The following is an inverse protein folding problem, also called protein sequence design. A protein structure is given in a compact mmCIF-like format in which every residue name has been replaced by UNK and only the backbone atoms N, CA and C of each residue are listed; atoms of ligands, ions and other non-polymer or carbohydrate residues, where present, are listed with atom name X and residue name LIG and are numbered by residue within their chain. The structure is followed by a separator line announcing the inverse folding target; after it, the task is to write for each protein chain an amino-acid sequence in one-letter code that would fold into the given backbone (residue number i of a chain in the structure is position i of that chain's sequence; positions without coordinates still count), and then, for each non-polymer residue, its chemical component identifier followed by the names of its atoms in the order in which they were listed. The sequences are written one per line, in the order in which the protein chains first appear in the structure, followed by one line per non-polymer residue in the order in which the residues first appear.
data_IF_864248992994
#
_entry.id   IF_864248992994
#
_cell.length_a   1.000
_cell.length_b   1.000
_cell.length_c   1.000
_cell.angle_alpha   90.00
_cell.angle_beta   90.00
_cell.angle_gamma   90.00
#
_symmetry.space_group_name_H-M   'P 1'
#
loop_
_entity.id
_entity.type
_entity.pdbx_description
1 polymer ?
#
# COMPACT_ATOMS: atom_id res chain seq x y z
N UNK A 1 11.64 13.69 4.40
CA UNK A 1 10.56 13.02 4.71
C UNK A 1 10.29 11.72 4.43
N UNK A 2 9.33 11.08 5.35
CA UNK A 2 9.51 9.17 5.64
C UNK A 2 8.47 8.94 3.99
N UNK A 3 8.87 9.01 2.87
CA UNK A 3 7.69 8.81 2.07
C UNK A 3 7.36 7.43 2.39
N UNK A 4 5.61 7.26 2.17
CA UNK A 4 5.39 6.14 1.96
C UNK A 4 4.70 5.38 0.28
N UNK A 5 4.75 4.06 0.38
CA UNK A 5 4.15 3.66 -0.96
C UNK A 5 3.04 3.13 -1.34
N UNK A 6 2.51 3.29 -2.02
CA UNK A 6 0.89 2.59 -2.06
C UNK A 6 1.37 1.57 -3.09
N UNK A 7 1.41 -0.16 -3.36
CA UNK A 7 1.05 -0.95 -4.42
C UNK A 7 0.11 -1.33 -4.07
N UNK A 8 -0.07 -1.03 -5.86
CA UNK A 8 -1.50 -1.73 -6.28
C UNK A 8 -1.33 -3.12 -7.28
N UNK A 9 -2.24 -4.33 -6.52
CA UNK A 9 -2.04 -5.93 -7.28
C UNK A 9 -2.96 -5.72 -8.43
N UNK A 10 -3.09 -6.38 -9.49
CA UNK A 10 -3.80 -6.77 -10.20
C UNK A 10 -5.27 -7.27 -9.74
N UNK A 11 -5.16 -8.03 -8.91
CA UNK A 11 -6.35 -8.66 -8.33
C UNK A 11 -7.26 -7.01 -7.51
N UNK A 12 -6.65 -5.82 -7.60
CA UNK A 12 -6.91 -4.90 -6.78
C UNK A 12 -6.93 -4.43 -5.65
N UNK A 13 -6.17 -5.64 -4.76
CA UNK A 13 -5.53 -5.40 -3.18
C UNK A 13 -4.65 -4.04 -3.01
N UNK A 14 -4.76 -3.52 -2.28
CA UNK A 14 -4.01 -2.11 -2.44
C UNK A 14 -3.25 -2.29 -0.63
N UNK A 15 -1.83 -1.87 -0.76
CA UNK A 15 -1.11 -2.34 0.42
C UNK A 15 0.00 -0.91 0.60
N UNK A 16 0.04 -0.10 2.03
CA UNK A 16 1.10 0.61 2.07
C UNK A 16 2.29 -0.23 2.97
N UNK A 17 3.11 0.98 2.02
CA UNK A 17 4.35 0.20 2.67
C UNK A 17 5.48 1.04 3.17
N UNK A 18 6.23 1.37 4.61
CA UNK A 18 6.87 2.36 5.04
C UNK A 18 8.46 2.74 4.33
N UNK A 19 8.43 2.48 2.80
CA UNK A 19 9.25 2.82 1.90
C UNK A 19 9.05 3.75 1.06
N UNK A 20 9.91 4.70 0.66
CA UNK A 20 9.78 5.45 -0.32
C UNK A 20 9.43 4.54 -1.99
N UNK A 21 8.96 4.90 -3.11
CA UNK A 21 8.76 4.29 -4.28
C UNK A 21 10.62 4.01 -4.71
N UNK A 22 11.01 4.39 -4.78
CA UNK A 22 12.41 3.91 -5.38
C UNK A 22 13.24 3.56 -4.62
N UNK A 23 13.31 3.45 -3.12
CA UNK A 23 14.28 2.56 -2.38
C UNK A 23 13.26 1.01 -2.24
N UNK A 24 12.26 1.09 -2.27
CA UNK A 24 10.87 0.39 -2.57
C UNK A 24 11.76 -0.73 -3.97
N UNK A 25 11.71 -0.01 -5.02
CA UNK A 25 11.64 -0.32 -6.22
C UNK A 25 13.13 -1.09 -6.65
N UNK A 26 14.58 -0.56 -6.00
CA UNK A 26 15.50 -0.92 -5.97
C UNK A 26 15.94 -1.87 -5.02
N UNK A 27 15.52 -1.47 -3.87
CA UNK A 27 15.64 -3.11 -2.74
C UNK A 27 14.91 -3.89 -2.88
N UNK A 28 13.62 -4.13 -3.24
CA UNK A 28 12.88 -5.31 -2.97
C UNK A 28 12.07 -5.94 -4.08
N UNK A 29 12.21 -5.13 -4.87
CA UNK A 29 11.77 -5.45 -6.29
C UNK A 29 12.24 -5.71 -7.42
N UNK A 30 13.97 -5.73 -7.43
CA UNK A 30 14.42 -5.72 -8.96
C UNK A 30 15.94 -6.40 -8.54
N UNK A 31 16.35 -6.74 -9.30
CA UNK A 31 17.68 -8.07 -8.86
C UNK A 31 18.94 -6.40 -9.21
N UNK A 32 20.00 -7.40 -9.28
CA UNK A 32 21.37 -6.69 -9.74
C UNK A 32 21.26 -5.62 -11.21
N UNK A 33 20.59 -6.13 -11.70
CA UNK A 33 20.53 -6.20 -13.32
C UNK A 33 19.54 -5.55 -13.92
N UNK A 34 18.51 -4.95 -12.59
CA UNK A 34 17.35 -3.96 -12.71
C UNK A 34 16.16 -4.88 -13.51
N UNK A 35 16.18 -6.22 -13.31
CA UNK A 35 15.06 -6.97 -13.88
C UNK A 35 14.32 -7.34 -12.30
N UNK A 36 12.86 -7.23 -12.56
CA UNK A 36 11.90 -8.06 -11.61
C UNK A 36 12.00 -8.65 -11.48
N UNK A 37 11.98 -9.28 -9.94
CA UNK A 37 11.78 -10.53 -9.31
C UNK A 37 10.85 -11.56 -9.62
N UNK A 38 11.12 -12.61 -10.29
CA UNK A 38 10.23 -13.47 -10.69
C UNK A 38 9.48 -14.30 -9.42
N UNK A 39 10.17 -13.71 -8.12
CA UNK A 39 9.61 -14.73 -6.59
C UNK A 39 9.01 -13.81 -6.22
N UNK A 40 8.49 -14.60 -5.25
CA UNK A 40 7.81 -13.93 -3.85
C UNK A 40 8.23 -12.66 -2.80
N UNK A 41 8.95 -11.83 -2.63
CA UNK A 41 9.34 -11.18 -1.99
C UNK A 41 8.31 -10.37 -0.76
N UNK A 42 9.18 -10.69 0.49
CA UNK A 42 8.44 -9.88 1.60
C UNK A 42 8.53 -8.20 1.88
N UNK A 43 7.47 -7.89 2.11
CA UNK A 43 7.91 -6.13 2.22
C UNK A 43 7.20 -5.88 3.35
N UNK A 44 7.71 -5.24 3.67
CA UNK A 44 6.73 -4.70 5.40
C UNK A 44 5.96 -3.64 4.55
N UNK A 45 4.22 -3.55 5.66
CA UNK A 45 3.38 -3.40 5.26
C UNK A 45 3.09 -2.64 6.30
N UNK A 46 2.12 -1.08 6.50
CA UNK A 46 1.49 -0.79 7.54
C UNK A 46 -0.37 -1.00 7.46
N UNK A 47 -0.88 -1.26 8.12
CA UNK A 47 -2.04 -1.24 8.03
C UNK A 47 -2.58 0.11 8.18
N UNK A 48 -3.33 0.76 7.02
CA UNK A 48 -3.83 2.18 7.42
C UNK A 48 -4.94 2.58 8.00
N UNK A 49 -5.93 1.09 8.74
CA UNK A 49 -6.44 1.57 9.65
C UNK A 49 -5.95 1.46 11.02
N UNK A 50 -5.51 1.00 11.61
CA UNK A 50 -4.70 0.28 12.65
C UNK A 50 -3.36 0.97 12.98
N UNK A 51 -2.65 1.59 11.78
CA UNK A 51 -1.03 1.71 11.96
C UNK A 51 -0.20 0.69 12.17
N UNK A 52 -0.78 -0.52 12.80
CA UNK A 52 -0.03 -1.52 12.78
C UNK A 52 1.16 -2.52 11.95
N UNK A 53 2.41 -2.33 12.19
CA UNK A 53 3.14 -3.24 10.99
C UNK A 53 3.18 -4.84 10.95
N UNK A 54 3.02 -4.70 9.99
CA UNK A 54 2.59 -6.14 9.23
C UNK A 54 3.83 -6.49 8.46
N UNK A 55 4.16 -7.80 8.16
CA UNK A 55 4.56 -8.01 6.61
C UNK A 55 3.91 -9.10 5.68
N UNK A 56 3.95 -8.41 4.78
CA UNK A 56 3.00 -9.08 3.26
C UNK A 56 3.93 -9.59 2.41
N UNK A 57 3.91 -10.78 1.70
CA UNK A 57 4.27 -11.55 1.00
C UNK A 57 3.84 -11.42 -0.65
N UNK A 58 4.64 -10.40 -1.46
CA UNK A 58 3.99 -10.25 -3.08
C UNK A 58 4.65 -10.46 -3.76
N UNK A 59 3.87 -11.19 -5.13
CA UNK A 59 4.82 -11.78 -6.25
C UNK A 59 4.79 -10.40 -6.95
N UNK A 60 6.08 -9.23 -7.33
CA UNK A 60 6.43 -8.25 -8.09
C UNK A 60 5.42 -8.42 -9.64
N UNK A 61 4.92 -9.57 -10.46
CA UNK A 61 4.95 -9.19 -11.36
C UNK A 61 3.09 -9.41 -11.43
N UNK A 62 2.49 -9.12 -10.22
CA UNK A 62 1.74 -8.58 -10.16
C UNK A 62 1.24 -7.67 -9.56
N UNK A 63 2.00 -6.56 -9.68
CA UNK A 63 2.34 -5.27 -9.26
C UNK A 63 1.65 -4.50 -10.46
N UNK A 64 0.16 -3.56 -10.58
CA UNK A 64 0.13 -2.79 -11.40
C UNK A 64 0.90 -1.61 -11.29
N UNK A 65 1.16 -1.13 -10.07
CA UNK A 65 1.45 0.02 -10.09
C UNK A 65 2.23 0.62 -8.96
N UNK A 66 2.97 1.06 -8.31
CA UNK A 66 3.30 1.96 -7.40
C UNK A 66 3.65 3.39 -7.14
N UNK A 67 2.67 3.43 -6.32
CA UNK A 67 2.88 5.13 -6.17
C UNK A 67 3.01 6.03 -4.44
N UNK A 68 3.49 6.96 -4.77
CA UNK A 68 4.11 7.61 -3.26
C UNK A 68 2.60 7.75 -2.71
N UNK A 69 2.56 7.81 -1.60
CA UNK A 69 1.88 7.87 -0.67
C UNK A 69 1.95 8.61 0.74
N UNK A 70 1.14 10.00 0.41
CA UNK A 70 1.04 10.26 1.50
C UNK A 70 -0.09 10.00 2.95
N UNK A 71 0.08 9.23 4.32
CA UNK A 71 -0.48 8.62 4.71
C UNK A 71 -0.65 9.93 6.49
N UNK A 72 -2.04 9.79 6.46
CA UNK A 72 -2.37 10.62 8.12
C UNK A 72 -2.97 9.51 8.60
N UNK A 73 -1.84 8.33 9.22
CA UNK A 73 -2.35 7.27 10.17
C UNK A 73 -3.13 7.93 11.33
N UNK A 74 -4.00 7.70 11.89
CA UNK A 74 -4.72 8.19 13.12
C UNK A 74 -4.75 7.48 14.15
N UNK A 75 -3.74 7.03 15.09
CA UNK A 75 -3.96 5.79 16.18
C UNK A 75 -4.87 6.21 16.94
N UNK A 76 -5.50 4.97 17.11
CA UNK A 76 -6.37 5.36 18.30
C UNK A 76 -7.71 5.87 18.08
N UNK A 77 -7.93 6.68 16.84
CA UNK A 77 -9.57 6.56 16.98
C UNK A 77 -10.50 5.34 17.12
N UNK A 78 -11.26 5.26 18.00
CA UNK A 78 -12.37 4.30 17.98
C UNK A 78 -13.13 3.91 16.93
N UNK A 79 -13.71 2.77 17.03
CA UNK A 79 -14.55 2.69 15.45
C UNK A 79 -15.61 3.53 15.38
N UNK A 80 -16.43 3.51 16.46
CA UNK A 80 -17.46 4.52 16.50
C UNK A 80 -17.13 5.86 16.63
N UNK A 81 -16.43 6.67 16.57
CA UNK A 81 -15.80 7.88 15.69
C UNK A 81 -15.37 7.74 14.52
N UNK A 82 -14.56 6.82 13.65
CA UNK A 82 -15.06 6.61 12.32
C UNK A 82 -15.51 7.14 11.48
N UNK A 83 -15.98 8.37 11.01
CA UNK A 83 -16.73 8.92 9.71
C UNK A 83 -16.44 8.01 8.65
N UNK A 84 -17.55 7.39 8.07
CA UNK A 84 -17.30 6.65 6.90
C UNK A 84 -16.34 7.50 6.18
N UNK A 85 -15.15 7.28 5.17
CA UNK A 85 -15.08 8.06 4.13
C UNK A 85 -15.89 8.07 3.03
N UNK A 86 -17.00 9.01 2.55
CA UNK A 86 -17.69 9.47 1.58
C UNK A 86 -16.90 8.60 0.38
N UNK A 87 -16.64 7.10 -0.01
CA UNK A 87 -17.20 7.05 -1.79
C UNK A 87 -18.27 6.51 -2.02
N UNK A 88 -18.97 5.52 -1.05
CA UNK A 88 -20.02 4.91 -0.88
C UNK A 88 -21.09 5.68 -1.05
N UNK A 89 -21.22 6.90 -0.55
CA UNK A 89 -22.33 7.87 -0.29
C UNK A 89 -22.80 8.53 -1.82
N UNK A 90 -21.63 8.78 -2.40
CA UNK A 90 -21.45 8.88 -4.34
C UNK A 90 -22.64 8.09 -4.85
N UNK A 91 -22.38 7.02 -4.63
CA UNK A 91 -22.61 5.69 -5.94
C UNK A 91 -24.44 5.59 -5.39
N UNK A 92 -25.04 5.97 -4.11
CA UNK A 92 -26.65 6.13 -3.78
C UNK A 92 -27.06 7.31 -4.67
N UNK A 93 -26.64 8.27 -5.18
CA UNK A 93 -27.69 9.42 -5.28
C UNK A 93 -27.41 9.46 -7.32
N UNK A 94 -27.77 8.63 -8.03
CA UNK A 94 -28.05 8.83 -9.10
C UNK A 94 -29.47 8.18 -9.29
N UNK A 95 -30.73 8.68 -9.46
CA UNK A 95 -32.32 8.47 -9.75
C UNK A 95 -32.38 8.01 -11.13
#
# INVERSE_FOLDING_TARGET
MSGYSKIILSNGNEYIVPIQPSVLIEKELINKDGEIYNKFILVPQIDAETGNKMHVTLNPQHIVTIEEANIKIQPNVPSVFRMETSNERLQRKHP
#
